data_IF_562608595910
#
_entry.id   IF_562608595910
#
_cell.length_a   1.000
_cell.length_b   1.000
_cell.length_c   1.000
_cell.angle_alpha   90.00
_cell.angle_beta   90.00
_cell.angle_gamma   90.00
#
_symmetry.space_group_name_H-M   'P 1'
#
loop_
_entity.id
_entity.type
_entity.pdbx_description
1 polymer ?
#
# COMPACT_ATOMS: atom_id res chain seq x y z
N UNK A 1 -8.74 7.58 14.92
CA UNK A 1 -9.60 7.92 13.46
C UNK A 1 -8.32 7.80 12.26
N UNK A 2 -7.25 8.39 12.40
CA UNK A 2 -5.91 8.45 11.25
C UNK A 2 -5.82 6.90 11.26
N UNK A 3 -5.68 6.08 12.08
CA UNK A 3 -4.64 4.92 12.50
C UNK A 3 -5.84 3.76 11.34
N UNK A 4 -6.67 3.74 11.98
CA UNK A 4 -7.94 2.93 11.42
C UNK A 4 -8.10 3.06 10.04
N UNK A 5 -7.92 4.68 9.46
CA UNK A 5 -8.20 4.47 7.89
C UNK A 5 -6.84 4.03 6.86
N UNK A 6 -6.06 4.86 7.30
CA UNK A 6 -4.53 4.05 7.12
C UNK A 6 -4.45 2.18 6.92
N UNK A 7 -5.15 2.00 8.09
CA UNK A 7 -5.17 0.26 7.98
C UNK A 7 -6.48 -0.09 7.17
N UNK A 8 -7.04 0.55 7.19
CA UNK A 8 -8.35 0.37 5.93
C UNK A 8 -7.70 0.63 4.26
N UNK A 9 -7.11 1.43 4.20
CA UNK A 9 -6.62 1.58 2.97
C UNK A 9 -5.33 0.40 2.41
N UNK A 10 -4.76 0.41 3.30
CA UNK A 10 -3.29 -0.57 3.76
C UNK A 10 -4.03 -2.20 3.08
N UNK A 11 -5.03 -2.48 3.65
CA UNK A 11 -5.95 -3.82 3.58
C UNK A 11 -6.81 -3.49 2.12
N UNK A 12 -6.73 -2.57 1.68
CA UNK A 12 -6.93 -2.74 0.04
C UNK A 12 -6.12 -2.73 -0.74
N UNK A 13 -4.97 -2.22 -0.56
CA UNK A 13 -3.85 -2.82 -1.49
C UNK A 13 -3.43 -4.09 -1.12
N UNK A 14 -3.41 -4.25 0.03
CA UNK A 14 -3.01 -5.86 0.70
C UNK A 14 -3.55 -6.79 -0.58
N UNK A 15 -5.08 -6.74 -0.64
CA UNK A 15 -5.93 -7.63 -1.20
C UNK A 15 -5.93 -7.41 -2.52
N UNK A 16 -5.43 -6.20 -3.45
CA UNK A 16 -5.26 -6.08 -4.47
C UNK A 16 -4.12 -6.63 -4.84
N UNK A 17 -2.88 -6.40 -4.19
CA UNK A 17 -1.79 -6.93 -4.67
C UNK A 17 -1.54 -8.45 -4.80
N UNK A 18 -1.86 -9.19 -3.66
CA UNK A 18 -2.73 -10.08 -3.29
C UNK A 18 -3.43 -11.36 -4.54
N UNK A 19 -3.74 -10.39 -5.31
CA UNK A 19 -4.45 -10.69 -6.28
C UNK A 19 -3.63 -10.86 -7.25
N UNK A 20 -2.87 -10.28 -7.66
CA UNK A 20 -1.58 -10.47 -8.41
C UNK A 20 -0.70 -11.40 -8.12
N UNK A 21 -0.38 -12.31 -9.10
CA UNK A 21 0.21 -13.13 -8.94
C UNK A 21 1.83 -12.41 -8.82
N UNK A 22 2.03 -11.14 -9.65
CA UNK A 22 3.56 -10.71 -10.05
C UNK A 22 4.46 -10.01 -9.19
N UNK A 23 3.40 -9.96 -8.28
CA UNK A 23 3.86 -9.21 -7.32
C UNK A 23 4.04 -9.38 -5.54
N UNK A 24 4.30 -10.36 -5.16
CA UNK A 24 4.26 -11.31 -3.84
C UNK A 24 5.20 -10.07 -2.70
N UNK A 25 6.07 -9.45 -2.98
CA UNK A 25 7.00 -8.35 -2.12
C UNK A 25 5.91 -7.45 -1.42
N UNK A 26 5.21 -6.98 -2.67
CA UNK A 26 4.76 -5.74 -2.15
C UNK A 26 3.57 -6.11 -1.23
N UNK A 27 2.91 -7.24 -1.59
CA UNK A 27 1.86 -7.80 -0.51
C UNK A 27 2.48 -8.29 0.72
N UNK A 28 3.58 -8.73 0.76
CA UNK A 28 4.54 -9.44 2.34
C UNK A 28 4.56 -8.03 2.75
N UNK A 29 4.69 -6.44 2.23
CA UNK A 29 5.22 -5.16 2.77
C UNK A 29 4.27 -5.09 3.43
N UNK A 30 2.74 -5.30 2.83
CA UNK A 30 1.50 -4.54 3.18
C UNK A 30 0.87 -5.11 4.36
N UNK A 31 1.32 -6.49 4.10
CA UNK A 31 1.12 -7.61 5.28
C UNK A 31 1.73 -7.37 6.99
N UNK A 32 2.83 -6.89 6.88
CA UNK A 32 3.98 -6.45 7.56
C UNK A 32 3.08 -4.95 8.55
N UNK A 33 2.72 -4.31 7.53
CA UNK A 33 2.48 -2.91 7.92
C UNK A 33 0.69 -3.16 8.58
N UNK A 34 -0.09 -4.27 8.02
CA UNK A 34 -1.19 -4.61 8.52
C UNK A 34 -1.18 -5.30 9.92
N UNK A 35 0.09 -5.91 9.78
CA UNK A 35 0.49 -6.35 11.60
C UNK A 35 0.61 -6.01 12.45
N UNK A 36 1.33 -4.38 12.10
CA UNK A 36 2.29 -2.90 13.02
C UNK A 36 0.86 -2.38 13.51
N UNK A 37 -0.43 -2.12 12.26
CA UNK A 37 -1.19 -1.33 12.31
C UNK A 37 -2.45 -1.96 13.19
N UNK A 38 -2.37 -3.02 13.87
CA UNK A 38 -3.11 -3.79 14.39
C UNK A 38 -2.92 -3.64 16.23
N UNK A 39 -1.94 -3.53 15.66
CA UNK A 39 -1.21 -3.31 17.53
C UNK A 39 -1.48 -1.97 17.66
N UNK A 40 -2.28 -1.48 18.52
CA UNK A 40 -3.05 -0.57 19.04
C UNK A 40 -1.59 0.65 19.97
N UNK A 41 -0.85 -0.48 20.36
CA UNK A 41 0.06 0.34 21.72
C UNK A 41 1.31 0.77 20.36
N UNK A 42 1.60 0.35 19.45
CA UNK A 42 2.65 0.74 18.51
C UNK A 42 2.34 2.33 18.22
N UNK A 43 3.23 3.14 18.77
CA UNK A 43 3.30 4.61 18.15
C UNK A 43 3.27 4.50 16.39
N UNK A 44 2.07 5.42 15.96
CA UNK A 44 1.62 5.30 14.49
C UNK A 44 2.57 6.40 13.44
N UNK A 45 3.47 7.09 14.05
CA UNK A 45 4.52 8.35 13.28
C UNK A 45 5.72 7.27 12.55
N UNK A 46 6.26 6.08 13.57
CA UNK A 46 6.93 5.63 12.66
C UNK A 46 6.69 4.70 11.81
N UNK A 47 5.16 4.00 11.45
CA UNK A 47 4.93 3.27 10.70
C UNK A 47 4.45 4.41 9.42
N UNK A 48 3.83 5.82 9.94
CA UNK A 48 3.40 6.21 8.86
C UNK A 48 5.19 6.72 7.95
N UNK A 49 5.73 6.89 8.53
CA UNK A 49 7.45 6.87 8.19
C UNK A 49 8.02 6.05 7.28
N UNK A 50 7.87 4.75 7.64
CA UNK A 50 7.93 3.44 6.26
C UNK A 50 6.78 3.59 5.49
N UNK A 51 5.61 3.85 5.61
CA UNK A 51 5.03 3.89 4.74
C UNK A 51 5.30 5.43 3.39
N UNK A 52 5.65 6.05 3.40
CA UNK A 52 6.44 7.18 3.24
C UNK A 52 7.04 7.26 2.20
N UNK A 53 8.41 6.07 2.67
CA UNK A 53 9.30 5.46 2.11
C UNK A 53 9.19 4.52 1.06
N UNK A 54 7.97 3.55 1.29
CA UNK A 54 6.91 3.36 -0.18
C UNK A 54 7.94 3.56 -1.20
N UNK A 55 6.74 5.29 -0.79
CA UNK A 55 6.48 6.17 -2.73
C UNK A 55 8.31 6.96 -2.72
N UNK A 56 9.53 6.87 -2.78
CA UNK A 56 10.17 7.16 -2.50
C UNK A 56 11.62 6.76 -3.20
N UNK A 57 12.22 7.08 -4.61
CA UNK A 57 12.64 6.31 -4.93
C UNK A 57 12.47 5.94 -6.81
N UNK A 58 13.53 5.13 -7.24
CA UNK A 58 13.28 4.48 -8.58
C UNK A 58 12.65 3.25 -8.24
N UNK A 59 11.63 2.74 -8.59
CA UNK A 59 11.20 1.11 -8.30
C UNK A 59 10.83 1.63 -7.21
N UNK A 60 9.69 2.54 -6.62
CA UNK A 60 8.54 2.57 -5.48
C UNK A 60 7.47 2.32 -6.09
N UNK A 61 6.76 2.22 -4.52
CA UNK A 61 5.44 1.61 -4.66
C UNK A 61 4.76 2.81 -5.28
N UNK A 62 5.12 3.97 -6.39
CA UNK A 62 4.39 4.52 -7.16
C UNK A 62 4.27 4.43 -8.14
N UNK A 63 6.15 3.44 -8.76
CA UNK A 63 6.14 3.29 -10.15
C UNK A 63 5.65 1.69 -10.14
N UNK A 64 5.02 1.22 -9.17
CA UNK A 64 4.79 -0.51 -9.80
C UNK A 64 3.33 -0.02 -10.71
N UNK A 65 3.32 -0.95 -11.70
CA UNK A 65 2.20 -1.11 -12.82
C UNK A 65 1.35 -2.90 -12.47
N UNK A 66 0.53 -2.69 -12.63
CA UNK A 66 -0.66 -3.90 -12.09
C UNK A 66 -0.55 -4.51 -13.44
N UNK A 67 -0.19 -5.55 -13.39
CA UNK A 67 -0.23 -7.00 -14.93
C UNK A 67 -0.93 -7.77 -14.63
N UNK A 68 -1.96 -8.35 -15.44
CA UNK A 68 -1.97 -9.88 -15.27
C UNK A 68 -1.92 -10.73 -16.40
N UNK A 69 -1.27 -11.92 -16.36
CA UNK A 69 -1.20 -12.79 -17.44
C UNK A 69 -0.10 -11.64 -18.48
N UNK A 70 0.58 -11.00 -17.30
CA UNK A 70 1.92 -10.23 -18.52
C UNK A 70 1.52 -9.14 -19.64
N UNK A 71 -0.24 -8.97 -19.53
CA UNK A 71 -0.67 -7.41 -20.09
C UNK A 71 -0.97 -6.44 -18.57
N UNK A 72 -0.69 -5.44 -19.03
CA UNK A 72 -1.32 -4.14 -17.92
C UNK A 72 -2.97 -4.23 -17.41
N UNK A 73 -3.47 -4.82 -16.40
CA UNK A 73 -4.57 -4.64 -15.96
C UNK A 73 -4.90 -3.29 -15.67
N UNK A 74 -5.42 -2.64 -16.45
CA UNK A 74 -5.58 -0.98 -16.46
C UNK A 74 -6.69 -0.84 -15.67
N UNK A 75 -7.10 -1.39 -14.68
CA UNK A 75 -8.91 -1.64 -13.88
C UNK A 75 -8.31 -1.83 -12.80
N UNK A 76 -7.06 -2.53 -12.26
CA UNK A 76 -6.75 -3.27 -10.83
C UNK A 76 -5.68 -1.53 -11.01
N UNK A 77 -4.87 -1.01 -11.86
CA UNK A 77 -3.63 0.15 -12.17
C UNK A 77 -4.40 0.88 -11.55
N UNK A 78 -5.83 1.18 -11.99
CA UNK A 78 -6.67 2.90 -11.95
C UNK A 78 -7.00 2.68 -10.63
N UNK A 79 -7.22 1.41 -9.94
CA UNK A 79 -7.97 1.12 -8.68
C UNK A 79 -6.45 1.57 -7.27
N UNK A 80 -5.06 0.97 -8.08
CA UNK A 80 -4.42 1.27 -7.12
C UNK A 80 -4.27 2.44 -7.19
N UNK A 81 -3.95 3.67 -7.95
CA UNK A 81 -3.62 5.09 -8.04
C UNK A 81 -4.54 5.77 -7.54
N UNK A 82 -5.86 5.31 -7.30
CA UNK A 82 -6.63 5.99 -6.21
C UNK A 82 -6.23 5.70 -4.55
N UNK A 83 -6.02 4.34 -4.74
CA UNK A 83 -5.73 3.95 -2.91
C UNK A 83 -3.86 4.55 -2.84
N UNK A 84 -3.08 4.36 -4.08
CA UNK A 84 -1.65 5.41 -3.53
C UNK A 84 -2.01 6.73 -3.33
N UNK A 85 -2.91 7.33 -4.01
CA UNK A 85 -3.40 8.96 -3.75
C UNK A 85 -3.78 9.24 -1.86
N UNK A 86 -4.83 8.69 -2.17
CA UNK A 86 -5.78 8.93 -0.25
C UNK A 86 -4.70 8.61 0.31
N UNK A 87 -3.86 7.11 0.26
CA UNK A 87 -2.73 7.05 1.11
C UNK A 87 -1.77 8.05 1.42
N UNK A 88 -0.88 8.56 0.34
CA UNK A 88 0.12 9.39 0.76
C UNK A 88 -0.57 10.82 1.38
N UNK A 89 -1.88 11.25 0.85
CA UNK A 89 -1.97 12.40 1.28
C UNK A 89 -2.51 11.80 2.91
N UNK A 90 -3.41 10.84 3.39
CA UNK A 90 -3.53 11.07 4.48
C UNK A 90 -1.74 10.48 5.73
N UNK A 91 -1.27 10.22 4.88
CA UNK A 91 0.02 10.08 5.75
C UNK A 91 0.85 11.36 5.32
N UNK A 92 0.46 12.22 4.72
CA UNK A 92 1.45 13.69 4.32
C UNK A 92 0.61 14.40 5.43
N UNK A 93 -0.99 14.69 6.19
CA UNK A 93 -1.28 15.53 6.72
C UNK A 93 -1.10 15.45 8.13
#
# INVERSE_FOLDING_TARGET
MQRSEIKALCAQIHRLLAAQTNEPAWAAIFAGLLARLNDETAPLAPIQADIRRLFAGAGSFSDLVMQTRGATDTAADTQLDRLRAKLFELISS
#
